data_IF_937708128438
#
_entry.id   IF_937708128438
#
_cell.length_a   1.000
_cell.length_b   1.000
_cell.length_c   1.000
_cell.angle_alpha   90.00
_cell.angle_beta   90.00
_cell.angle_gamma   90.00
#
_symmetry.space_group_name_H-M   'P 1'
#
loop_
_entity.id
_entity.type
_entity.pdbx_description
1 polymer ?
#
# COMPACT_ATOMS: atom_id res chain seq x y z
N UNK A 1 25.12 -24.80 24.19
CA UNK A 1 23.69 -25.01 24.21
C UNK A 1 23.25 -26.36 23.61
N UNK A 2 22.72 -27.51 23.99
CA UNK A 2 21.98 -28.23 24.04
C UNK A 2 20.53 -27.94 23.18
N UNK A 3 20.35 -29.34 22.39
CA UNK A 3 18.98 -28.84 21.82
C UNK A 3 18.12 -30.03 21.91
N UNK A 4 16.86 -30.30 22.53
CA UNK A 4 16.15 -31.17 22.59
C UNK A 4 15.10 -31.38 21.76
N UNK A 5 14.70 -32.77 21.50
CA UNK A 5 13.19 -32.71 20.16
C UNK A 5 12.79 -33.22 20.45
N UNK A 6 11.22 -32.75 21.16
CA UNK A 6 10.14 -33.47 21.07
C UNK A 6 8.90 -33.83 19.43
N UNK A 7 8.46 -34.26 19.32
CA UNK A 7 7.38 -34.41 18.03
C UNK A 7 6.52 -33.32 17.34
N UNK A 8 6.67 -32.14 18.38
CA UNK A 8 5.53 -30.92 18.31
C UNK A 8 6.70 -29.60 18.72
N UNK A 9 7.72 -29.72 19.51
CA UNK A 9 8.56 -28.51 19.47
C UNK A 9 10.15 -29.09 20.12
N UNK A 10 10.82 -27.38 20.60
CA UNK A 10 12.00 -28.00 20.86
C UNK A 10 12.81 -27.50 22.63
N UNK A 11 13.05 -27.97 23.08
CA UNK A 11 13.68 -27.32 24.49
C UNK A 11 15.29 -26.97 23.96
N UNK A 12 14.91 -25.96 24.59
CA UNK A 12 16.62 -25.11 24.32
C UNK A 12 17.28 -25.17 25.50
N UNK A 13 18.34 -25.61 25.69
CA UNK A 13 18.92 -25.33 27.06
C UNK A 13 20.15 -25.00 27.39
N UNK A 14 21.17 -24.43 27.71
CA UNK A 14 22.72 -24.06 28.22
C UNK A 14 23.28 -24.50 29.10
N UNK A 15 24.47 -25.31 29.25
CA UNK A 15 25.01 -25.80 30.48
C UNK A 15 25.89 -26.85 29.90
N UNK A 16 26.54 -28.14 30.90
CA UNK A 16 27.18 -29.00 31.01
C UNK A 16 26.70 -30.40 30.61
N UNK A 17 27.05 -31.63 30.34
CA UNK A 17 26.54 -32.46 29.68
C UNK A 17 25.53 -33.26 30.88
N UNK A 18 25.82 -33.00 31.86
CA UNK A 18 25.39 -33.66 32.81
C UNK A 18 23.99 -32.37 33.28
N UNK A 19 24.04 -31.47 32.79
CA UNK A 19 22.57 -30.55 32.90
C UNK A 19 22.09 -31.33 31.92
N UNK A 20 22.42 -31.03 30.97
CA UNK A 20 21.93 -31.55 29.15
C UNK A 20 20.89 -32.96 29.83
N UNK A 21 21.51 -33.55 30.35
CA UNK A 21 21.24 -35.27 30.49
C UNK A 21 19.80 -34.81 32.00
N UNK A 22 20.00 -33.70 33.13
CA UNK A 22 19.38 -33.80 34.08
C UNK A 22 17.87 -33.01 33.51
N UNK A 23 17.86 -32.16 32.38
CA UNK A 23 17.04 -31.30 31.90
C UNK A 23 16.14 -32.57 30.44
N UNK A 24 16.65 -33.42 30.36
CA UNK A 24 16.04 -34.55 29.62
C UNK A 24 15.63 -35.43 30.59
N UNK A 25 16.04 -35.85 31.28
CA UNK A 25 15.44 -36.70 32.80
C UNK A 25 13.88 -35.82 33.11
N UNK A 26 14.19 -34.77 33.37
CA UNK A 26 13.19 -33.73 34.04
C UNK A 26 11.93 -33.94 32.92
N UNK A 27 12.11 -33.17 31.57
CA UNK A 27 11.33 -33.40 30.59
C UNK A 27 10.77 -34.46 29.86
N UNK A 28 11.62 -35.80 30.35
CA UNK A 28 11.10 -37.28 29.81
C UNK A 28 9.82 -37.88 31.63
N UNK A 29 10.05 -37.41 32.38
CA UNK A 29 9.56 -37.46 33.88
C UNK A 29 8.08 -36.96 33.50
N UNK A 30 7.78 -35.40 33.56
CA UNK A 30 7.00 -34.59 32.80
C UNK A 30 5.88 -35.16 31.66
N UNK A 31 6.37 -35.97 31.19
CA UNK A 31 5.69 -36.54 29.66
C UNK A 31 5.92 -35.94 28.70
N UNK A 32 6.91 -35.03 28.53
CA UNK A 32 7.12 -33.82 27.48
C UNK A 32 8.22 -34.40 25.91
N UNK A 33 8.98 -35.51 26.53
CA UNK A 33 9.88 -36.30 25.74
C UNK A 33 9.37 -37.52 25.51
N UNK A 34 9.01 -38.39 24.28
CA UNK A 34 8.55 -39.93 24.40
C UNK A 34 9.89 -40.57 24.04
N UNK A 35 10.68 -41.22 24.83
CA UNK A 35 11.69 -42.16 24.53
C UNK A 35 13.10 -41.96 23.34
N UNK A 36 13.93 -42.80 23.81
CA UNK A 36 15.47 -41.88 24.52
C UNK A 36 16.08 -40.65 23.19
N UNK A 37 15.78 -39.60 23.68
CA UNK A 37 16.39 -38.84 22.67
C UNK A 37 17.80 -38.31 23.38
N UNK A 38 18.89 -38.07 22.29
CA UNK A 38 19.84 -37.79 22.91
C UNK A 38 20.14 -36.29 22.92
N UNK A 39 21.02 -35.61 23.71
CA UNK A 39 21.11 -34.09 23.30
C UNK A 39 21.85 -33.83 22.27
N UNK A 40 21.50 -33.08 21.16
CA UNK A 40 22.15 -32.78 19.80
C UNK A 40 23.17 -31.35 20.84
N UNK A 41 24.59 -31.41 20.98
CA UNK A 41 25.19 -30.44 20.77
C UNK A 41 25.43 -29.38 19.63
N UNK A 42 25.20 -28.23 19.99
CA UNK A 42 24.90 -27.12 18.71
C UNK A 42 25.89 -26.00 18.87
N UNK A 43 27.27 -25.70 18.41
CA UNK A 43 28.11 -24.96 18.59
C UNK A 43 26.85 -23.44 18.24
N UNK A 44 27.53 -22.25 18.72
CA UNK A 44 27.28 -21.07 18.65
C UNK A 44 27.56 -20.56 17.27
N UNK A 45 28.33 -21.03 16.48
CA UNK A 45 28.29 -21.16 15.05
C UNK A 45 27.37 -21.88 14.14
N UNK A 46 27.02 -23.05 14.79
CA UNK A 46 25.36 -23.89 14.36
C UNK A 46 24.43 -23.31 14.46
N UNK A 47 24.58 -22.68 15.59
CA UNK A 47 23.00 -21.67 15.85
C UNK A 47 23.04 -20.58 15.07
N UNK A 48 24.04 -19.83 14.51
CA UNK A 48 24.43 -18.95 13.90
C UNK A 48 23.97 -19.18 12.01
N UNK A 49 24.96 -20.84 11.70
CA UNK A 49 24.34 -21.10 10.06
C UNK A 49 23.32 -22.35 10.23
N UNK A 50 22.74 -22.65 11.76
CA UNK A 50 21.54 -23.08 11.64
C UNK A 50 20.26 -21.82 12.25
N UNK A 51 20.58 -20.66 12.18
CA UNK A 51 19.43 -19.80 11.44
C UNK A 51 19.11 -19.89 10.21
N UNK A 52 17.54 -20.97 10.59
CA UNK A 52 16.98 -21.28 9.10
C UNK A 52 16.65 -20.10 8.53
N UNK A 53 17.69 -20.09 7.70
CA UNK A 53 16.93 -18.64 6.97
C UNK A 53 15.86 -19.31 6.13
N UNK A 54 14.56 -19.25 6.86
CA UNK A 54 13.40 -19.28 6.16
C UNK A 54 13.28 -18.49 5.29
N UNK A 55 13.05 -19.11 4.39
CA UNK A 55 13.25 -18.66 2.61
C UNK A 55 11.59 -17.99 2.51
N UNK A 56 11.44 -16.41 2.70
CA UNK A 56 10.28 -15.88 2.59
C UNK A 56 10.22 -15.80 1.33
N UNK A 57 8.68 -15.37 1.23
CA UNK A 57 7.96 -15.17 -0.11
C UNK A 57 7.95 -13.20 0.07
N UNK A 58 8.28 -12.78 -0.93
CA UNK A 58 7.95 -11.42 -0.60
C UNK A 58 7.59 -11.00 -1.99
N UNK A 59 6.77 -10.47 -2.08
CA UNK A 59 5.84 -9.29 -3.12
C UNK A 59 5.96 -8.08 -2.86
N UNK A 60 6.44 -7.14 -3.95
CA UNK A 60 6.89 -5.72 -4.18
C UNK A 60 5.71 -4.99 -5.22
N UNK A 61 3.95 -4.03 -4.52
CA UNK A 61 3.75 -3.44 -5.21
C UNK A 61 4.24 -2.35 -5.49
N UNK A 62 4.91 -1.63 -6.99
CA UNK A 62 4.92 -0.56 -7.17
C UNK A 62 4.66 0.15 -8.31
N UNK A 63 3.93 0.85 -7.68
CA UNK A 63 3.07 2.01 -9.13
C UNK A 63 3.99 2.84 -9.47
N UNK A 64 3.84 2.72 -10.84
CA UNK A 64 4.94 3.96 -11.59
C UNK A 64 6.26 3.66 -11.48
N UNK A 65 6.38 2.65 -11.36
CA UNK A 65 7.95 2.16 -11.76
C UNK A 65 8.85 2.13 -12.61
N UNK A 66 7.56 2.29 -14.13
CA UNK A 66 8.11 2.82 -15.03
C UNK A 66 7.25 4.04 -15.32
N UNK A 67 7.86 4.99 -16.11
CA UNK A 67 7.48 6.60 -16.54
C UNK A 67 6.32 6.54 -17.09
N UNK A 68 4.96 7.11 -17.24
CA UNK A 68 3.52 7.06 -17.54
C UNK A 68 3.43 7.76 -18.86
N UNK A 69 4.70 8.66 -19.24
CA UNK A 69 4.76 9.80 -20.41
C UNK A 69 5.67 8.93 -21.65
N UNK A 70 5.01 8.50 -22.59
CA UNK A 70 6.10 7.66 -23.63
C UNK A 70 7.06 9.29 -24.62
N UNK A 71 6.48 10.36 -24.19
CA UNK A 71 6.88 10.91 -25.24
C UNK A 71 8.26 11.84 -24.45
N UNK A 72 8.93 11.31 -23.19
CA UNK A 72 9.72 12.03 -22.71
C UNK A 72 10.84 10.79 -22.48
N UNK A 73 11.42 10.48 -23.86
CA UNK A 73 12.35 9.20 -23.99
C UNK A 73 13.62 9.37 -23.76
N UNK A 74 13.75 10.34 -23.48
CA UNK A 74 15.48 10.50 -22.39
C UNK A 74 15.07 10.56 -20.72
N UNK A 75 13.89 9.87 -20.17
CA UNK A 75 13.82 9.70 -19.06
C UNK A 75 14.74 8.78 -18.16
N UNK A 76 14.79 7.68 -19.20
CA UNK A 76 16.04 6.86 -18.32
C UNK A 76 17.47 6.66 -18.87
N UNK A 77 17.57 7.88 -19.51
CA UNK A 77 19.24 8.19 -20.05
C UNK A 77 19.64 8.23 -18.57
N UNK A 78 21.04 7.53 -18.70
CA UNK A 78 22.18 7.80 -17.73
C UNK A 78 21.65 7.73 -16.43
N UNK A 79 20.45 6.87 -16.08
CA UNK A 79 20.34 5.93 -14.97
C UNK A 79 20.88 4.87 -14.78
N UNK A 80 21.47 4.41 -13.76
CA UNK A 80 22.14 3.31 -13.52
C UNK A 80 21.62 2.26 -12.37
N UNK A 81 20.90 1.01 -12.87
CA UNK A 81 19.91 0.66 -11.96
C UNK A 81 19.87 -0.91 -12.16
N UNK A 82 21.42 -1.77 -12.09
CA UNK A 82 22.23 -2.92 -12.57
C UNK A 82 21.02 -3.87 -11.22
N UNK A 83 20.66 -3.63 -10.35
CA UNK A 83 20.00 -4.90 -9.30
C UNK A 83 18.73 -4.68 -10.51
N UNK A 84 17.78 -3.73 -10.34
CA UNK A 84 16.38 -3.48 -11.02
C UNK A 84 16.42 -4.43 -12.26
N UNK A 85 17.37 -3.73 -13.24
CA UNK A 85 17.49 -4.44 -14.56
C UNK A 85 18.00 -5.87 -14.58
N UNK A 86 18.71 -6.45 -13.55
CA UNK A 86 18.96 -7.57 -13.27
C UNK A 86 17.78 -8.62 -13.10
N UNK A 87 16.95 -8.05 -12.26
CA UNK A 87 15.79 -8.27 -11.34
C UNK A 87 14.86 -8.62 -12.38
N UNK A 88 14.46 -7.49 -13.24
CA UNK A 88 13.63 -7.70 -14.32
C UNK A 88 14.08 -8.97 -15.34
N UNK A 89 15.40 -8.78 -15.74
CA UNK A 89 15.58 -9.54 -16.96
C UNK A 89 15.50 -10.84 -16.78
N UNK A 90 15.91 -11.46 -15.33
CA UNK A 90 15.89 -12.79 -15.45
C UNK A 90 14.48 -13.29 -14.44
N UNK A 91 13.50 -12.43 -14.48
CA UNK A 91 12.13 -12.57 -14.10
C UNK A 91 11.48 -13.42 -14.98
N UNK A 92 10.44 -13.88 -14.38
CA UNK A 92 9.21 -14.53 -15.76
C UNK A 92 8.57 -13.37 -15.31
N UNK A 93 8.07 -12.54 -16.61
CA UNK A 93 7.14 -11.64 -16.97
C UNK A 93 5.72 -12.30 -17.08
N UNK A 94 4.48 -11.08 -16.49
CA UNK A 94 2.97 -11.86 -16.73
C UNK A 94 2.29 -9.79 -17.09
N UNK A 95 1.94 -9.95 -18.60
CA UNK A 95 0.65 -8.93 -18.61
C UNK A 95 -0.23 -9.14 -17.94
N UNK A 96 -0.42 -7.81 -17.71
CA UNK A 96 -2.24 -7.54 -17.19
C UNK A 96 -2.97 -6.38 -17.74
N UNK A 97 -3.87 -6.26 -17.83
CA UNK A 97 -5.16 -5.46 -17.42
C UNK A 97 -4.63 -3.83 -16.94
N UNK A 98 -5.08 -2.57 -16.96
CA UNK A 98 -4.68 -1.73 -16.10
C UNK A 98 -5.06 -1.75 -14.78
N UNK A 99 -4.78 -1.48 -13.79
CA UNK A 99 -5.50 -1.05 -12.59
C UNK A 99 -4.76 -0.29 -12.20
N UNK A 100 -5.64 0.52 -11.09
CA UNK A 100 -4.94 1.72 -9.90
C UNK A 100 -5.01 1.07 -8.76
N UNK A 101 -3.92 1.26 -8.00
CA UNK A 101 -3.36 1.02 -6.10
C UNK A 101 -4.74 0.36 -5.80
N UNK A 102 -5.71 0.94 -5.54
CA UNK A 102 -6.69 0.86 -4.57
C UNK A 102 -7.73 -0.34 -5.23
N UNK A 103 -7.65 -0.47 -6.54
CA UNK A 103 -8.44 -1.50 -7.08
C UNK A 103 -7.59 -3.04 -7.37
N UNK A 104 -6.04 -2.74 -7.32
CA UNK A 104 -5.53 -4.18 -6.80
C UNK A 104 -5.30 -4.67 -5.72
N UNK A 105 -5.18 -3.61 -4.97
CA UNK A 105 -5.25 -3.99 -3.57
C UNK A 105 -6.34 -4.85 -3.26
N UNK A 106 -7.93 -4.00 -3.47
CA UNK A 106 -8.78 -4.86 -3.37
C UNK A 106 -8.75 -5.90 -3.71
N UNK A 107 -8.77 -6.32 -5.01
CA UNK A 107 -9.23 -7.56 -5.69
C UNK A 107 -7.85 -8.55 -5.14
N UNK A 108 -6.78 -8.50 -4.48
CA UNK A 108 -5.50 -9.23 -3.94
C UNK A 108 -6.06 -9.75 -2.20
N UNK A 109 -6.81 -9.11 -1.60
CA UNK A 109 -7.13 -9.31 -0.74
C UNK A 109 -8.72 -9.76 -0.44
N UNK A 110 -8.73 -10.21 -1.88
CA UNK A 110 -10.19 -10.56 -1.75
C UNK A 110 -11.38 -9.99 -2.06
N UNK A 111 -11.63 -8.69 -2.13
CA UNK A 111 -12.93 -7.96 -2.27
C UNK A 111 -13.06 -7.49 -3.43
N UNK A 112 -14.42 -7.56 -3.54
CA UNK A 112 -15.01 -7.75 -5.10
C UNK A 112 -15.65 -6.02 -5.33
N UNK A 113 -15.30 -5.72 -6.47
CA UNK A 113 -15.98 -4.43 -6.55
C UNK A 113 -17.59 -4.05 -6.51
N UNK A 114 -17.90 -3.47 -5.43
CA UNK A 114 -19.15 -3.29 -5.71
C UNK A 114 -19.63 -2.39 -6.54
N UNK A 115 -20.95 -1.15 -6.39
CA UNK A 115 -21.07 -0.13 -7.63
C UNK A 115 -19.29 0.73 -7.72
N UNK A 116 -18.49 1.00 -6.87
CA UNK A 116 -17.09 1.58 -7.02
C UNK A 116 -16.40 0.24 -6.30
N UNK A 117 -15.53 0.59 -5.86
CA UNK A 117 -14.42 -0.27 -4.97
C UNK A 117 -14.77 0.27 -3.45
N UNK A 118 -14.82 -0.45 -2.57
CA UNK A 118 -15.46 0.06 -1.08
C UNK A 118 -14.32 0.58 0.26
N UNK A 119 -13.60 1.42 -0.53
CA UNK A 119 -12.50 2.35 -0.18
C UNK A 119 -12.15 2.71 1.19
N UNK A 120 -13.99 3.76 1.07
CA UNK A 120 -14.24 4.33 2.21
C UNK A 120 -14.38 3.63 3.72
N UNK A 121 -15.43 2.91 3.69
CA UNK A 121 -16.11 1.36 4.33
C UNK A 121 -14.61 0.54 5.14
N UNK A 122 -13.52 0.34 4.37
CA UNK A 122 -12.45 -0.60 4.61
C UNK A 122 -11.64 0.61 5.22
N UNK A 123 -11.20 2.28 4.82
CA UNK A 123 -10.11 2.48 5.76
C UNK A 123 -10.88 3.58 7.42
N UNK A 124 -12.13 3.13 7.19
CA UNK A 124 -12.80 3.88 8.36
C UNK A 124 -12.16 3.49 9.49
N UNK A 125 -11.90 2.05 9.81
CA UNK A 125 -11.12 1.61 11.26
C UNK A 125 -9.91 2.19 11.30
N UNK A 126 -8.92 2.06 10.23
CA UNK A 126 -7.38 2.48 10.35
C UNK A 126 -7.62 4.31 10.67
N UNK A 127 -8.50 4.90 10.36
CA UNK A 127 -8.97 6.27 10.76
C UNK A 127 -9.16 6.41 12.24
N UNK A 128 -9.48 5.78 12.88
CA UNK A 128 -9.98 5.43 14.16
C UNK A 128 -11.52 5.42 14.40
N UNK A 129 -12.20 5.15 13.08
CA UNK A 129 -14.13 5.11 13.86
C UNK A 129 -13.93 3.24 13.64
N UNK A 130 -14.56 2.98 15.23
CA UNK A 130 -15.03 1.49 14.96
C UNK A 130 -16.37 1.91 14.26
N UNK A 131 -16.48 0.74 13.22
CA UNK A 131 -17.67 0.06 12.05
C UNK A 131 -18.65 -1.29 13.49
N UNK A 132 -19.59 -0.98 13.59
CA UNK A 132 -20.69 -1.72 14.22
C UNK A 132 -21.35 -2.51 13.56
N UNK A 133 -21.02 -4.59 13.93
CA UNK A 133 -21.01 -5.37 12.88
C UNK A 133 -23.10 -4.95 12.22
N UNK A 134 -23.71 -4.26 13.06
CA UNK A 134 -24.80 -3.62 12.54
C UNK A 134 -25.00 -2.37 11.45
N UNK A 135 -23.90 -1.75 11.54
CA UNK A 135 -23.62 -0.61 10.75
C UNK A 135 -23.47 -0.43 9.59
N UNK A 136 -24.49 -1.09 8.37
CA UNK A 136 -24.86 -0.88 6.85
C UNK A 136 -24.57 0.04 6.72
N UNK A 137 -24.18 1.45 6.69
CA UNK A 137 -24.18 2.26 6.14
C UNK A 137 -23.54 2.25 4.42
N UNK A 138 -23.43 2.92 3.82
CA UNK A 138 -22.88 3.21 2.65
C UNK A 138 -22.29 4.72 2.87
N UNK A 139 -20.61 3.68 3.28
CA UNK A 139 -19.66 5.33 3.22
C UNK A 139 -18.80 5.80 1.95
N UNK A 140 -18.61 6.78 1.51
CA UNK A 140 -18.14 7.77 0.99
C UNK A 140 -16.74 8.19 1.20
N UNK A 141 -15.45 8.77 0.77
CA UNK A 141 -14.78 9.34 0.45
C UNK A 141 -14.84 10.54 0.45
N UNK A 142 -14.56 12.00 1.06
CA UNK A 142 -15.05 13.47 0.53
C UNK A 142 -13.71 13.87 1.16
N UNK A 143 -12.64 13.70 0.37
CA UNK A 143 -11.38 13.91 0.60
C UNK A 143 -11.24 15.56 -0.01
N UNK A 144 -10.77 16.04 1.38
CA UNK A 144 -10.24 17.63 0.67
C UNK A 144 -9.16 17.97 -0.57
N UNK A 145 -9.19 18.48 -1.42
CA UNK A 145 -8.66 18.80 -2.68
C UNK A 145 -8.06 20.24 -3.67
N UNK A 146 -7.43 20.32 -3.99
CA UNK A 146 -6.70 21.85 -4.61
C UNK A 146 -7.32 21.81 -6.33
N UNK A 147 -8.92 22.40 -6.44
CA UNK A 147 -9.00 22.44 -7.61
C UNK A 147 -8.10 23.76 -8.56
N UNK A 148 -6.98 23.50 -9.94
CA UNK A 148 -6.77 24.89 -10.19
C UNK A 148 -7.04 24.88 -12.14
N UNK A 149 -6.86 25.92 -12.29
CA UNK A 149 -6.76 25.61 -14.11
C UNK A 149 -5.21 25.79 -14.69
N UNK A 150 -5.19 24.76 -15.46
CA UNK A 150 -4.02 24.64 -16.13
C UNK A 150 -4.62 24.36 -17.65
N UNK A 151 -4.24 25.59 -18.54
CA UNK A 151 -4.25 25.30 -20.24
C UNK A 151 -5.87 25.20 -20.39
N UNK A 152 -6.82 26.02 -19.69
CA UNK A 152 -8.01 26.05 -19.79
C UNK A 152 -8.80 24.12 -19.83
N UNK A 153 -8.10 23.87 -18.70
CA UNK A 153 -8.54 22.53 -17.76
C UNK A 153 -8.60 22.74 -15.87
N UNK A 154 -9.52 22.48 -15.86
CA UNK A 154 -9.81 22.27 -14.27
C UNK A 154 -8.97 20.68 -13.58
N UNK A 155 -8.02 21.12 -13.37
CA UNK A 155 -6.77 19.82 -12.73
C UNK A 155 -6.90 19.85 -11.13
N UNK A 156 -7.04 18.56 -11.15
CA UNK A 156 -7.03 18.45 -9.40
C UNK A 156 -5.89 17.47 -8.88
N UNK A 157 -5.64 18.28 -7.66
CA UNK A 157 -4.58 18.35 -6.82
C UNK A 157 -4.67 17.87 -5.24
N UNK A 158 -4.22 16.35 -5.25
CA UNK A 158 -4.29 15.85 -3.41
C UNK A 158 -3.56 16.53 -2.54
N UNK A 159 -3.93 15.62 -1.55
CA UNK A 159 -3.19 16.02 -0.21
C UNK A 159 -1.52 15.80 -0.37
N UNK A 160 -0.86 15.01 -1.73
CA UNK A 160 0.37 15.07 -1.87
C UNK A 160 0.94 16.22 -1.73
N UNK A 161 0.44 16.97 -2.60
CA UNK A 161 1.30 18.17 -2.76
C UNK A 161 0.85 19.55 -1.60
N UNK A 162 -0.18 18.88 -0.91
CA UNK A 162 -0.33 20.27 0.15
C UNK A 162 -0.68 19.49 1.80
N UNK A 163 -0.26 20.35 2.80
CA UNK A 163 -0.58 20.01 3.62
C UNK A 163 -1.99 20.28 4.76
N UNK A 164 -2.59 20.01 5.19
CA UNK A 164 -3.69 20.51 5.82
C UNK A 164 -4.03 19.87 7.38
N UNK A 165 -4.22 20.60 8.53
CA UNK A 165 -3.65 20.67 9.66
C UNK A 165 -5.00 20.00 10.46
N UNK A 166 -5.06 19.58 11.56
CA UNK A 166 -6.33 19.05 12.13
C UNK A 166 -7.36 19.84 12.36
N UNK A 167 -7.25 21.06 12.67
CA UNK A 167 -7.79 22.53 12.99
C UNK A 167 -8.52 22.91 12.03
N UNK A 168 -7.88 22.99 10.91
CA UNK A 168 -8.06 23.13 9.33
C UNK A 168 -9.38 22.27 8.80
N UNK A 169 -8.82 20.96 9.07
CA UNK A 169 -9.72 20.46 8.70
C UNK A 169 -10.86 20.45 9.20
N UNK A 170 -11.11 20.29 10.86
CA UNK A 170 -12.27 20.65 11.82
C UNK A 170 -13.01 22.22 11.36
N UNK A 171 -12.24 23.03 11.27
CA UNK A 171 -12.90 24.59 10.11
C UNK A 171 -13.66 23.91 8.82
N UNK A 172 -13.46 23.27 8.05
CA UNK A 172 -13.85 23.36 6.70
C UNK A 172 -14.82 22.27 6.87
N UNK A 173 -14.94 21.50 7.51
CA UNK A 173 -16.18 20.57 7.69
C UNK A 173 -16.83 21.02 8.83
N UNK A 174 -17.09 21.38 9.70
CA UNK A 174 -17.72 22.67 10.41
C UNK A 174 -18.56 23.69 9.49
N UNK A 175 -17.71 24.05 8.64
CA UNK A 175 -18.49 25.14 7.64
C UNK A 175 -19.17 24.58 6.48
N UNK A 176 -19.24 23.26 6.39
CA UNK A 176 -19.57 22.40 5.19
C UNK A 176 -21.08 21.54 6.18
N UNK A 177 -20.69 20.96 7.37
CA UNK A 177 -21.90 20.94 7.86
C UNK A 177 -23.06 22.07 8.73
N UNK A 178 -22.37 22.63 8.60
CA UNK A 178 -23.25 23.53 8.81
C UNK A 178 -24.05 24.77 7.51
N UNK A 179 -23.73 24.04 6.62
CA UNK A 179 -24.45 24.77 5.32
C UNK A 179 -25.12 23.49 4.98
N UNK A 180 -24.66 22.23 4.71
CA UNK A 180 -25.39 21.27 4.66
C UNK A 180 -26.61 21.27 5.80
N UNK A 181 -27.10 21.40 6.57
CA UNK A 181 -27.49 20.99 8.07
C UNK A 181 -29.16 21.42 7.51
N UNK A 182 -29.32 22.43 6.44
CA UNK A 182 -30.69 22.72 6.35
C UNK A 182 -31.00 22.22 5.12
N UNK A 183 -30.71 21.94 3.95
CA UNK A 183 -30.39 21.48 2.76
C UNK A 183 -30.62 20.03 2.31
N UNK A 184 -29.48 19.44 2.93
CA UNK A 184 -29.13 17.88 3.10
C UNK A 184 -28.88 17.73 4.25
N UNK A 185 -29.63 17.31 5.30
CA UNK A 185 -29.44 16.85 6.68
C UNK A 185 -28.94 15.47 6.76
N UNK A 186 -29.01 14.94 5.63
CA UNK A 186 -28.70 13.48 5.64
C UNK A 186 -26.63 13.30 5.29
N UNK A 187 -26.10 14.62 4.81
CA UNK A 187 -25.10 14.24 4.69
C UNK A 187 -24.33 15.35 5.61
N UNK A 188 -23.18 14.30 6.55
CA UNK A 188 -22.21 14.95 7.57
C UNK A 188 -20.81 14.49 7.26
N UNK A 189 -19.59 15.41 7.13
CA UNK A 189 -18.42 15.26 6.84
C UNK A 189 -17.59 15.07 8.33
N UNK A 190 -17.14 14.38 8.12
CA UNK A 190 -16.31 13.54 9.15
C UNK A 190 -14.74 13.58 9.02
N UNK A 191 -14.25 14.57 9.17
CA UNK A 191 -12.41 14.93 9.01
C UNK A 191 -11.87 13.66 10.30
N UNK A 192 -12.16 12.35 9.70
CA UNK A 192 -11.12 10.99 10.64
C UNK A 192 -9.46 11.58 10.72
N UNK A 193 -9.18 12.28 9.28
CA UNK A 193 -7.74 12.24 9.62
C UNK A 193 -7.78 13.76 8.98
N UNK A 194 -6.63 14.79 8.74
CA UNK A 194 -7.10 15.92 8.05
C UNK A 194 -7.31 15.61 6.58
N UNK A 195 -6.24 14.91 6.32
CA UNK A 195 -6.23 14.98 4.51
C UNK A 195 -7.59 13.61 4.12
N UNK A 196 -8.25 13.04 4.70
CA UNK A 196 -9.54 11.61 4.86
C UNK A 196 -10.43 12.45 5.53
N UNK A 197 -11.58 12.79 4.48
CA UNK A 197 -12.75 12.47 5.34
C UNK A 197 -14.04 12.06 4.59
N UNK A 198 -14.61 11.68 5.54
CA UNK A 198 -16.16 10.92 5.15
C UNK A 198 -17.31 10.93 5.08
N UNK A 199 -18.29 10.71 4.60
CA UNK A 199 -19.62 10.90 4.70
C UNK A 199 -20.43 9.10 4.58
N UNK A 200 -21.21 9.37 5.47
CA UNK A 200 -22.05 8.19 5.32
C UNK A 200 -23.35 8.19 4.69
N UNK A 201 -24.46 7.44 3.54
CA UNK A 201 -25.45 7.94 3.44
C UNK A 201 -26.31 6.62 3.87
N UNK A 202 -27.25 7.71 3.98
CA UNK A 202 -28.52 6.41 4.56
C UNK A 202 -29.93 6.55 3.57
N UNK A 203 -30.50 7.85 3.28
CA UNK A 203 -31.56 7.78 1.86
C UNK A 203 -31.00 8.53 0.80
N UNK A 204 -29.55 8.64 0.70
CA UNK A 204 -29.14 9.37 -0.97
C UNK A 204 -28.62 8.50 -1.86
N UNK A 205 -28.90 8.16 -2.89
CA UNK A 205 -28.71 7.18 -3.79
C UNK A 205 -27.32 7.68 -3.75
N UNK A 206 -26.49 6.56 -3.66
CA UNK A 206 -25.20 6.87 -3.84
C UNK A 206 -24.51 6.99 -5.86
N UNK A 207 -23.81 7.85 -5.26
CA UNK A 207 -22.85 8.25 -6.83
C UNK A 207 -22.39 6.77 -7.50
N UNK A 208 -21.62 6.70 -8.63
CA UNK A 208 -20.65 6.10 -9.21
C UNK A 208 -19.60 6.93 -9.45
N UNK A 209 -18.48 7.22 -8.85
CA UNK A 209 -17.33 8.05 -8.68
C UNK A 209 -15.94 7.29 -9.09
N UNK A 210 -14.94 8.06 -9.45
CA UNK A 210 -13.63 7.38 -9.77
C UNK A 210 -12.93 7.47 -8.63
N UNK A 211 -11.76 6.74 -8.55
CA UNK A 211 -10.85 6.61 -7.61
C UNK A 211 -10.25 7.87 -7.60
N UNK A 212 -9.42 8.39 -6.27
CA UNK A 212 -8.96 9.56 -6.36
C UNK A 212 -7.06 9.23 -6.94
N UNK A 213 -6.56 8.15 -6.87
CA UNK A 213 -5.06 7.61 -8.26
C UNK A 213 -5.99 7.92 -9.88
N UNK A 214 -6.54 7.53 -10.19
CA UNK A 214 -7.23 7.71 -11.37
C UNK A 214 -7.37 10.03 -11.93
N UNK A 215 -7.99 10.60 -10.78
CA UNK A 215 -8.13 11.75 -11.41
C UNK A 215 -6.99 12.71 -11.13
N UNK A 216 -6.07 12.49 -10.19
CA UNK A 216 -4.60 13.60 -9.91
C UNK A 216 -3.87 13.79 -10.89
N UNK A 217 -3.97 15.02 -10.90
CA UNK A 217 -3.37 15.53 -12.20
C UNK A 217 -4.16 15.95 -13.69
N UNK A 218 -5.33 15.42 -13.34
CA UNK A 218 -6.28 15.30 -14.93
C UNK A 218 -7.12 16.47 -14.99
N UNK A 219 -7.82 16.37 -16.03
CA UNK A 219 -8.96 17.17 -16.13
C UNK A 219 -10.25 16.71 -15.33
N UNK A 220 -10.88 17.00 -14.68
CA UNK A 220 -12.04 17.25 -13.09
C UNK A 220 -13.10 16.83 -14.20
N UNK A 221 -13.54 17.66 -15.22
CA UNK A 221 -15.28 17.98 -15.76
C UNK A 221 -15.82 16.21 -16.25
N UNK A 222 -14.85 15.52 -16.98
CA UNK A 222 -15.07 14.42 -17.36
C UNK A 222 -15.34 12.94 -16.10
N UNK A 223 -14.70 13.50 -14.97
CA UNK A 223 -14.48 12.46 -13.94
C UNK A 223 -15.41 12.64 -12.81
N UNK A 224 -16.39 13.91 -12.79
CA UNK A 224 -17.36 14.11 -11.95
C UNK A 224 -18.39 12.87 -11.63
N UNK A 225 -18.46 12.86 -10.20
CA UNK A 225 -19.82 11.91 -10.44
C UNK A 225 -20.80 11.86 -11.39
N UNK A 226 -21.43 10.29 -11.41
CA UNK A 226 -21.64 10.14 -12.76
C UNK A 226 -22.74 8.49 -12.18
N UNK A 227 -23.41 8.16 -13.57
CA UNK A 227 -25.10 7.25 -13.30
C UNK A 227 -26.17 8.06 -12.70
N UNK A 228 -27.34 7.32 -12.47
CA UNK A 228 -28.46 7.70 -11.76
C UNK A 228 -28.61 9.45 -10.72
N UNK A 229 -28.18 9.49 -10.27
CA UNK A 229 -27.72 10.52 -8.85
C UNK A 229 -26.81 11.15 -9.52
N UNK A 230 -26.46 11.26 -10.39
CA UNK A 230 -25.17 11.81 -10.46
C UNK A 230 -25.51 13.78 -10.94
N UNK A 231 -26.89 13.73 -10.82
CA UNK A 231 -27.52 15.44 -11.14
C UNK A 231 -27.40 16.20 -9.37
N UNK A 232 -27.61 15.33 -8.35
CA UNK A 232 -27.89 15.60 -6.90
C UNK A 232 -26.08 15.80 -6.51
N UNK A 233 -25.34 14.73 -6.70
CA UNK A 233 -24.28 15.07 -6.34
C UNK A 233 -23.24 15.93 -7.41
N UNK A 234 -23.73 16.35 -8.38
CA UNK A 234 -23.09 17.24 -9.28
C UNK A 234 -22.96 18.96 -8.85
N UNK A 235 -24.69 19.01 -8.15
CA UNK A 235 -25.20 20.15 -7.09
C UNK A 235 -24.10 20.16 -6.40
N UNK A 236 -24.32 19.24 -5.21
CA UNK A 236 -23.52 19.01 -4.03
C UNK A 236 -22.05 18.97 -4.22
N UNK A 237 -21.10 18.42 -5.19
CA UNK A 237 -19.82 19.08 -5.69
C UNK A 237 -19.58 20.63 -5.86
N UNK A 238 -20.61 21.11 -6.45
CA UNK A 238 -20.64 22.54 -7.08
C UNK A 238 -20.77 23.66 -5.85
N UNK A 239 -21.85 23.25 -4.96
CA UNK A 239 -22.14 24.18 -3.79
C UNK A 239 -20.87 23.78 -2.89
N UNK A 240 -20.16 22.89 -2.20
CA UNK A 240 -19.12 22.32 -1.50
C UNK A 240 -18.04 23.25 -2.42
N UNK A 241 -17.55 23.35 -3.38
CA UNK A 241 -16.45 24.21 -4.00
C UNK A 241 -16.67 25.96 -3.83
N UNK A 242 -18.58 25.87 -4.19
CA UNK A 242 -18.40 27.89 -3.76
C UNK A 242 -18.30 28.00 -2.55
N UNK A 243 -18.55 27.01 -1.48
CA UNK A 243 -18.56 27.74 0.32
C UNK A 243 -17.18 27.34 0.68
N UNK A 244 -16.07 26.62 0.11
CA UNK A 244 -15.20 26.30 0.17
C UNK A 244 -14.01 26.90 -0.21
N UNK A 245 -14.25 27.86 -1.16
CA UNK A 245 -13.44 28.96 -1.72
C UNK A 245 -14.04 30.49 -1.21
N UNK A 246 -14.75 30.71 -0.98
CA UNK A 246 -15.06 31.54 0.19
C UNK A 246 -14.45 31.35 1.58
N UNK A 247 -14.16 30.38 2.17
CA UNK A 247 -13.37 30.32 3.81
C UNK A 247 -12.89 30.96 4.25
N UNK A 248 -12.61 32.17 5.42
CA UNK A 248 -11.51 32.86 5.34
C UNK A 248 -10.11 32.57 5.89
N UNK A 249 -10.04 30.73 5.95
CA UNK A 249 -8.88 29.93 6.07
C UNK A 249 -8.44 30.33 4.56
N UNK A 250 -8.95 29.78 3.38
CA UNK A 250 -8.60 29.82 2.10
C UNK A 250 -7.75 31.37 1.96
N UNK A 251 -8.20 32.37 2.37
CA UNK A 251 -7.50 33.88 2.24
C UNK A 251 -6.09 33.89 3.00
N UNK A 252 -5.88 33.15 4.16
CA UNK A 252 -4.74 33.23 5.08
C UNK A 252 -3.59 32.18 4.08
N UNK A 253 -4.52 31.09 3.41
CA UNK A 253 -3.65 29.99 3.03
C UNK A 253 -2.68 30.56 1.58
N UNK A 254 -3.84 31.38 0.87
CA UNK A 254 -3.21 31.94 -0.29
C UNK A 254 -2.10 33.10 0.11
N UNK A 255 -2.39 34.05 0.91
CA UNK A 255 -1.17 35.11 1.63
C UNK A 255 0.01 34.19 1.97
N UNK A 256 -0.23 33.24 2.55
CA UNK A 256 1.21 32.29 2.60
C UNK A 256 1.44 31.89 1.61
N UNK A 257 1.00 31.45 0.34
CA UNK A 257 1.66 31.37 -1.15
C UNK A 257 1.13 29.43 -0.80
N UNK A 258 0.42 28.79 -0.15
CA UNK A 258 -0.30 27.61 0.51
C UNK A 258 -1.50 27.11 -1.00
N UNK A 259 -1.11 26.12 -1.64
CA UNK A 259 -2.27 25.96 -2.34
C UNK A 259 -3.71 26.00 -1.32
N UNK A 260 -4.85 27.05 -2.07
CA UNK A 260 -6.58 26.21 -1.43
C UNK A 260 -7.00 24.89 -1.28
N UNK A 261 -8.03 24.94 -0.25
CA UNK A 261 -8.43 23.64 -0.25
C UNK A 261 -9.89 23.94 -0.63
N UNK A 262 -9.95 23.96 -2.26
CA UNK A 262 -11.31 25.03 -2.59
C UNK A 262 -11.97 24.21 -3.27
N UNK A 263 -12.46 22.62 -3.07
CA UNK A 263 -12.98 21.19 -3.41
C UNK A 263 -13.34 20.44 -2.55
N UNK A 264 -13.68 19.28 -2.72
CA UNK A 264 -13.63 17.94 -2.42
C UNK A 264 -13.67 16.92 -3.25
N UNK A 265 -12.92 15.55 -3.27
CA UNK A 265 -13.41 14.56 -4.73
C UNK A 265 -14.31 13.34 -3.78
N UNK A 266 -15.44 13.15 -4.04
CA UNK A 266 -15.99 11.97 -3.68
C UNK A 266 -15.98 10.63 -4.40
N UNK A 267 -15.21 10.03 -3.73
CA UNK A 267 -14.88 8.74 -4.35
C UNK A 267 -14.67 7.01 -3.32
N UNK A 268 -14.60 5.80 -3.67
CA UNK A 268 -14.29 5.02 -3.06
C UNK A 268 -15.81 4.36 -2.10
N UNK A 269 -16.88 4.65 -2.69
CA UNK A 269 -17.84 4.57 -1.85
C UNK A 269 -18.38 3.03 -1.85
N UNK A 270 -18.74 2.52 -0.91
CA UNK A 270 -19.43 0.66 -0.61
C UNK A 270 -19.95 0.74 1.10
N UNK A 271 -20.25 -0.23 0.93
CA UNK A 271 -21.07 -0.59 2.41
C UNK A 271 -19.79 -1.79 2.81
N UNK A 272 -19.17 -1.97 3.74
CA UNK A 272 -18.01 -3.10 5.05
C UNK A 272 -18.37 -4.19 4.02
N UNK A 273 -17.08 -5.09 3.79
CA UNK A 273 -16.99 -6.00 3.30
C UNK A 273 -17.22 -7.17 3.89
N UNK A 274 -17.93 -8.40 3.84
CA UNK A 274 -18.37 -9.13 5.13
C UNK A 274 -17.22 -10.23 4.83
N UNK A 275 -16.66 -10.40 4.20
CA UNK A 275 -15.15 -11.00 4.45
C UNK A 275 -13.85 -10.72 3.61
N UNK A 276 -12.52 -11.03 4.02
CA UNK A 276 -11.66 -10.40 3.61
C UNK A 276 -10.77 -11.78 3.51
N UNK A 277 -10.14 -11.49 2.31
CA UNK A 277 -8.95 -13.10 2.18
C UNK A 277 -7.44 -12.63 1.78
N UNK A 278 -6.67 -13.19 2.57
CA UNK A 278 -5.35 -12.78 2.00
C UNK A 278 -4.43 -13.67 2.42
N UNK A 279 -3.41 -14.45 1.32
CA UNK A 279 -2.31 -15.41 2.16
C UNK A 279 -1.53 -14.79 3.01
N UNK A 280 -1.18 -13.30 2.88
CA UNK A 280 -0.16 -12.18 3.30
C UNK A 280 0.17 -12.60 5.08
N UNK A 281 1.12 -12.39 5.20
CA UNK A 281 1.23 -12.92 6.69
C UNK A 281 1.34 -11.42 7.53
N UNK A 282 2.46 -10.39 6.27
CA UNK A 282 2.72 -9.62 7.15
C UNK A 282 2.58 -8.65 5.81
N UNK A 283 2.05 -7.33 6.33
CA UNK A 283 1.93 -6.06 5.04
C UNK A 283 2.82 -4.85 5.43
N UNK A 284 3.67 -4.42 4.72
CA UNK A 284 4.67 -3.23 5.41
C UNK A 284 4.17 -1.84 4.03
N UNK A 285 4.22 -0.78 4.26
CA UNK A 285 3.97 0.71 4.22
C UNK A 285 3.36 1.56 4.29
N UNK A 286 3.18 2.51 3.92
CA UNK A 286 2.65 3.79 4.66
C UNK A 286 0.92 3.91 3.65
N UNK A 287 0.47 3.01 2.70
CA UNK A 287 -0.56 3.59 2.25
C UNK A 287 -1.74 2.88 2.89
N UNK A 288 -2.74 3.60 3.22
CA UNK A 288 -3.90 3.58 4.47
C UNK A 288 -5.04 2.35 4.21
N UNK A 289 -5.32 1.64 2.81
CA UNK A 289 -5.96 0.39 2.08
C UNK A 289 -5.23 -0.49 2.55
N UNK A 290 -3.62 -0.19 2.25
CA UNK A 290 -2.81 -1.63 2.40
C UNK A 290 -2.83 -1.84 3.96
N UNK A 291 -2.89 -0.81 4.71
CA UNK A 291 -2.72 -1.21 6.24
C UNK A 291 -4.17 -1.60 6.82
N UNK A 292 -5.35 -1.16 6.31
CA UNK A 292 -6.61 -1.22 6.79
C UNK A 292 -7.20 -2.48 6.03
N UNK A 293 -6.67 -3.01 4.92
CA UNK A 293 -6.92 -4.49 4.39
C UNK A 293 -5.93 -5.77 5.27
N UNK A 294 -4.87 -5.38 5.59
CA UNK A 294 -4.35 -5.67 6.82
C UNK A 294 -4.94 -6.65 7.72
N UNK A 295 -5.13 -5.15 8.46
CA UNK A 295 -5.82 -5.19 10.05
C UNK A 295 -6.81 -6.13 9.79
N UNK A 296 -7.75 -6.16 8.72
CA UNK A 296 -9.01 -6.31 7.95
C UNK A 296 -8.86 -8.42 8.25
N UNK A 297 -7.86 -8.74 7.18
CA UNK A 297 -7.16 -10.14 7.63
C UNK A 297 -6.81 -10.60 8.28
N UNK A 298 -6.46 -10.05 9.60
CA UNK A 298 -5.26 -10.46 10.68
C UNK A 298 -3.99 -10.48 10.29
N UNK A 299 -3.55 -10.09 9.14
CA UNK A 299 -2.28 -9.26 8.88
C UNK A 299 -1.68 -9.30 9.92
N UNK A 300 -0.47 -9.18 10.05
CA UNK A 300 0.73 -7.51 10.97
C UNK A 300 1.02 -6.77 9.63
N UNK A 301 0.61 -5.62 10.31
CA UNK A 301 1.22 -4.04 9.42
C UNK A 301 2.12 -3.26 10.30
N UNK A 302 3.04 -3.11 9.53
CA UNK A 302 4.31 -2.15 9.77
C UNK A 302 4.25 -0.69 8.60
N UNK A 303 5.12 0.22 9.36
CA UNK A 303 5.66 1.28 8.42
C UNK A 303 6.60 0.76 7.87
N UNK A 304 6.50 1.21 6.59
CA UNK A 304 8.12 0.71 5.55
C UNK A 304 9.05 1.32 5.96
N UNK A 305 9.95 0.10 5.86
CA UNK A 305 11.39 0.50 6.62
C UNK A 305 12.19 1.03 5.63
N UNK A 306 13.24 1.85 6.06
CA UNK A 306 14.13 2.58 5.23
C UNK A 306 14.73 1.58 4.26
N UNK A 307 15.18 0.38 4.34
CA UNK A 307 15.79 -0.82 3.20
C UNK A 307 15.16 -2.18 3.87
N UNK A 308 15.63 -3.13 2.18
CA UNK A 308 14.68 -3.75 2.69
C UNK A 308 15.85 -4.93 3.00
N UNK A 309 17.04 -4.84 3.76
CA UNK A 309 17.54 -5.60 4.99
C UNK A 309 16.90 -5.71 5.90
N UNK A 310 15.63 -4.97 6.53
CA UNK A 310 14.93 -5.34 7.87
C UNK A 310 14.04 -6.08 7.51
N UNK A 311 13.81 -6.47 6.45
CA UNK A 311 12.76 -7.77 6.51
C UNK A 311 13.14 -8.97 6.07
N UNK A 312 12.71 -10.16 7.54
CA UNK A 312 13.13 -11.30 7.23
C UNK A 312 11.88 -12.05 8.08
N UNK A 313 11.74 -13.15 7.04
CA UNK A 313 10.87 -13.84 7.70
C UNK A 313 11.23 -14.89 8.93
N UNK A 314 9.96 -15.17 9.71
CA UNK A 314 10.32 -16.20 11.06
C UNK A 314 10.26 -17.45 10.82
N UNK A 315 8.78 -17.94 9.67
CA UNK A 315 9.03 -19.10 9.08
C UNK A 315 8.67 -19.15 7.71
N UNK A 316 8.98 -20.16 7.31
CA UNK A 316 8.77 -20.58 5.94
C UNK A 316 7.82 -20.29 5.18
N UNK A 317 7.02 -20.19 5.69
CA UNK A 317 5.27 -19.83 5.05
C UNK A 317 5.12 -18.12 5.21
N UNK A 318 5.94 -17.80 5.60
CA UNK A 318 5.75 -15.81 5.85
C UNK A 318 5.75 -15.40 4.50
N UNK A 319 4.62 -14.63 3.99
CA UNK A 319 4.08 -14.14 2.93
C UNK A 319 4.02 -12.96 2.87
N UNK A 320 4.99 -11.60 2.89
CA UNK A 320 4.80 -10.53 2.63
C UNK A 320 4.63 -10.22 1.84
N UNK A 321 3.74 -8.70 1.93
CA UNK A 321 3.31 -7.22 0.84
C UNK A 321 4.09 -6.58 1.14
N UNK A 322 5.01 -5.65 0.16
CA UNK A 322 5.49 -4.20 0.52
C UNK A 322 5.18 -3.43 -0.55
N UNK A 323 4.11 -2.38 -0.23
CA UNK A 323 3.75 -1.59 -1.39
C UNK A 323 4.71 -0.44 -1.16
N UNK A 324 5.78 -0.02 -1.90
CA UNK A 324 6.49 1.30 -2.38
C UNK A 324 5.50 2.32 -3.26
N UNK A 325 5.11 2.74 -2.80
CA UNK A 325 3.77 4.13 -3.49
C UNK A 325 4.49 5.17 -3.52
N UNK A 326 5.79 5.67 -3.49
CA UNK A 326 6.19 6.57 -3.49
C UNK A 326 6.34 7.42 -4.88
N UNK A 327 7.18 6.19 -5.78
CA UNK A 327 7.00 6.94 -7.20
C UNK A 327 5.60 7.55 -8.21
N UNK A 328 4.34 7.12 -7.48
CA UNK A 328 3.39 6.87 -8.20
C UNK A 328 2.80 8.93 -8.39
N UNK A 329 3.25 8.83 -6.93
CA UNK A 329 3.10 10.93 -6.59
C UNK A 329 3.63 11.46 -7.69
N UNK A 330 5.15 11.50 -7.91
CA UNK A 330 6.10 12.12 -8.49
C UNK A 330 5.78 11.72 -10.20
N UNK A 331 5.18 10.27 -10.01
CA UNK A 331 4.50 10.29 -11.96
C UNK A 331 3.39 10.86 -12.33
N UNK A 332 2.54 11.16 -10.73
CA UNK A 332 1.37 11.89 -11.63
C UNK A 332 1.39 13.71 -11.89
N UNK A 333 2.54 13.99 -10.98
CA UNK A 333 2.51 14.98 -10.89
C UNK A 333 3.98 15.90 -11.86
N UNK A 334 4.45 14.76 -13.14
CA UNK A 334 5.13 14.71 -13.89
C UNK A 334 6.31 15.58 -13.24
N UNK A 335 6.51 15.20 -12.00
CA UNK A 335 8.19 15.73 -11.22
C UNK A 335 8.83 14.83 -11.60
N UNK A 336 9.74 14.54 -13.21
CA UNK A 336 10.99 13.68 -13.63
C UNK A 336 11.72 13.68 -13.10
N UNK A 337 12.37 14.92 -12.52
CA UNK A 337 13.27 14.52 -11.41
C UNK A 337 13.03 14.01 -10.52
N UNK A 338 12.10 14.30 -9.38
CA UNK A 338 11.96 13.79 -8.46
C UNK A 338 11.75 11.99 -8.40
N UNK A 339 11.36 11.85 -9.64
CA UNK A 339 11.27 10.49 -9.73
C UNK A 339 12.21 9.71 -10.18
N UNK A 340 13.10 10.19 -11.37
CA UNK A 340 14.41 10.01 -10.55
C UNK A 340 15.58 9.50 -10.35
N UNK A 341 15.56 10.61 -9.26
CA UNK A 341 16.16 10.36 -7.65
C UNK A 341 15.56 9.67 -7.03
N UNK A 342 14.25 9.47 -6.80
CA UNK A 342 13.44 8.34 -6.20
C UNK A 342 14.09 6.67 -6.42
N UNK A 343 13.69 6.68 -7.77
CA UNK A 343 14.08 5.47 -8.43
C UNK A 343 15.75 5.02 -8.58
N UNK A 344 16.64 5.81 -7.86
CA UNK A 344 18.44 5.31 -7.67
C UNK A 344 18.64 5.27 -6.06
N UNK A 345 17.20 6.08 -5.33
CA UNK A 345 17.24 5.62 -4.05
C UNK A 345 16.73 4.19 -3.52
N UNK A 346 15.72 3.82 -4.26
CA UNK A 346 15.15 2.20 -4.51
C UNK A 346 16.53 1.51 -5.17
N UNK A 347 16.89 1.37 -5.84
CA UNK A 347 18.03 0.79 -6.05
C UNK A 347 18.93 0.44 -5.40
N UNK A 348 19.27 1.44 -4.44
CA UNK A 348 20.17 1.50 -3.43
C UNK A 348 19.89 0.56 -2.14
N UNK A 349 18.52 1.17 -1.62
CA UNK A 349 18.30 0.43 -0.72
C UNK A 349 17.04 -0.84 -0.54
N UNK A 350 16.57 -0.88 -1.91
CA UNK A 350 15.59 -2.17 -1.55
C UNK A 350 16.41 -2.61 -2.95
N UNK A 351 16.68 -2.65 -4.47
CA UNK A 351 16.71 -3.54 -5.57
C UNK A 351 17.84 -4.25 -5.22
N UNK A 352 19.58 -3.53 -4.78
CA UNK A 352 20.42 -4.47 -4.49
C UNK A 352 20.49 -4.75 -3.06
N UNK A 353 19.85 -5.03 -2.18
CA UNK A 353 19.87 -5.87 -1.13
C UNK A 353 18.50 -6.63 -1.88
N UNK A 354 17.65 -6.50 -1.76
CA UNK A 354 16.66 -7.95 -2.46
C UNK A 354 17.40 -8.67 -3.62
N UNK A 355 18.20 -8.18 -4.58
CA UNK A 355 19.49 -8.84 -5.40
C UNK A 355 20.08 -9.82 -5.01
N UNK A 356 20.56 -9.54 -4.04
CA UNK A 356 21.52 -10.19 -3.21
C UNK A 356 21.26 -10.96 -2.26
N UNK A 357 19.59 -11.06 -1.54
CA UNK A 357 19.14 -11.78 -1.13
C UNK A 357 18.61 -13.32 -1.98
N UNK A 358 18.08 -12.78 -3.15
CA UNK A 358 17.83 -13.95 -4.47
C UNK A 358 18.82 -14.73 -5.01
N UNK A 359 19.85 -13.93 -4.68
CA UNK A 359 21.06 -14.37 -5.07
C UNK A 359 21.83 -15.49 -4.34
N UNK A 360 21.68 -14.94 -2.73
CA UNK A 360 22.23 -16.01 -1.86
C UNK A 360 21.11 -16.66 -1.47
N UNK A 361 20.03 -17.07 -2.30
CA UNK A 361 19.06 -17.74 -1.79
C UNK A 361 18.13 -17.65 -0.61
N UNK A 362 18.30 -16.92 -0.23
CA UNK A 362 17.19 -15.97 1.42
C UNK A 362 15.67 -15.77 0.90
N UNK A 363 15.58 -15.44 0.08
CA UNK A 363 14.67 -15.37 -0.63
C UNK A 363 13.95 -16.50 -1.31
N UNK A 364 12.71 -17.29 -1.55
CA UNK A 364 12.47 -17.99 -1.95
C UNK A 364 11.83 -17.54 -3.19
N UNK A 365 11.02 -16.51 -3.67
CA UNK A 365 10.07 -16.10 -4.59
C UNK A 365 10.18 -14.48 -4.11
N UNK A 366 10.62 -13.81 -5.37
CA UNK A 366 10.61 -12.56 -5.00
C UNK A 366 9.66 -12.07 -6.35
N UNK A 367 8.61 -11.57 -5.99
CA UNK A 367 7.47 -11.09 -7.38
C UNK A 367 7.47 -9.36 -6.94
N UNK A 368 7.54 -8.96 -8.40
CA UNK A 368 7.29 -7.07 -8.37
C UNK A 368 6.07 -6.97 -9.59
N UNK A 369 5.41 -6.61 -8.59
CA UNK A 369 3.73 -5.85 -9.46
C UNK A 369 3.75 -4.68 -9.84
N UNK A 370 4.15 -4.30 -10.68
CA UNK A 370 4.18 -2.77 -11.60
C UNK A 370 2.99 -2.59 -12.09
N UNK A 371 2.37 -1.39 -11.57
CA UNK A 371 1.40 -0.57 -11.85
C UNK A 371 1.85 0.35 -12.72
N UNK A 372 1.11 0.07 -14.25
CA UNK A 372 1.47 1.30 -14.95
C UNK A 372 0.29 1.53 -16.18
N UNK A 373 0.26 2.68 -16.87
CA UNK A 373 -0.83 3.04 -17.71
C UNK A 373 -1.20 2.42 -19.31
N UNK A 374 0.36 1.75 -19.01
CA UNK A 374 0.06 1.04 -20.27
C UNK A 374 -0.42 -0.79 -19.76
N UNK A 375 -0.66 -0.71 -18.75
CA UNK A 375 -0.70 -2.26 -18.55
C UNK A 375 0.19 -2.44 -17.28
N UNK A 376 -0.41 -3.58 -16.40
CA UNK A 376 -0.10 -4.41 -15.26
C UNK A 376 1.63 -4.95 -15.70
N UNK A 377 2.47 -5.35 -15.46
CA UNK A 377 3.46 -6.33 -15.21
C UNK A 377 3.69 -6.73 -14.13
N UNK A 378 3.50 -8.21 -13.79
CA UNK A 378 4.45 -8.78 -12.80
C UNK A 378 5.43 -9.58 -13.02
N UNK A 379 6.49 -9.86 -11.97
CA UNK A 379 7.85 -10.02 -12.59
C UNK A 379 7.83 -10.99 -11.45
N UNK A 380 7.98 -12.26 -11.77
CA UNK A 380 8.57 -13.50 -10.73
C UNK A 380 10.14 -14.18 -10.83
N UNK A 381 10.58 -13.73 -9.99
CA UNK A 381 12.23 -14.31 -10.03
C UNK A 381 12.06 -15.06 -8.45
N UNK A 382 13.04 -16.13 -9.08
CA UNK A 382 13.55 -17.28 -7.90
C UNK A 382 14.96 -17.31 -7.80
N UNK A 383 15.63 -17.63 -7.06
CA UNK A 383 17.32 -18.24 -6.93
C UNK A 383 17.85 -18.70 -7.73
N UNK A 384 17.10 -19.93 -8.87
CA UNK A 384 17.47 -20.51 -9.76
C UNK A 384 17.67 -19.81 -10.71
N UNK A 385 16.78 -18.57 -11.31
CA UNK A 385 16.63 -17.84 -11.88
C UNK A 385 18.16 -16.99 -12.11
N UNK A 386 18.79 -16.22 -10.95
CA UNK A 386 19.90 -16.13 -10.98
C UNK A 386 21.11 -16.84 -12.22
N UNK A 387 20.91 -17.87 -12.28
CA UNK A 387 21.78 -18.81 -12.50
C UNK A 387 21.49 -18.95 -13.99
N UNK A 388 20.50 -18.14 -14.45
CA UNK A 388 20.35 -18.48 -16.28
C UNK A 388 21.00 -17.19 -16.98
N UNK A 389 22.28 -17.66 -17.02
CA UNK A 389 23.57 -16.83 -18.02
C UNK A 389 22.98 -16.53 -19.18
N UNK A 390 22.39 -17.07 -20.03
CA UNK A 390 21.33 -16.72 -21.08
C UNK A 390 20.72 -15.74 -21.04
N UNK A 391 19.94 -15.58 -20.16
CA UNK A 391 19.00 -14.29 -20.08
C UNK A 391 19.82 -13.04 -19.76
N UNK A 392 20.12 -11.98 -20.58
CA UNK A 392 20.91 -10.66 -20.76
C UNK A 392 20.64 -9.73 -19.84
N UNK A 393 21.05 -8.95 -18.92
CA UNK A 393 20.50 -7.76 -18.68
C UNK A 393 20.33 -6.32 -19.68
N UNK A 394 18.97 -7.00 -19.81
CA UNK A 394 18.42 -5.25 -20.29
C UNK A 394 17.92 -3.89 -19.46
N UNK A 395 18.68 -2.81 -19.86
CA UNK A 395 18.24 -1.55 -19.42
C UNK A 395 16.55 -1.65 -19.15
N UNK A 396 15.92 -0.45 -17.81
CA UNK A 396 15.23 -0.69 -17.88
C UNK A 396 13.68 -0.17 -18.87
N UNK A 397 14.36 0.32 -19.82
CA UNK A 397 13.72 1.00 -21.01
C UNK A 397 12.74 0.06 -21.45
N UNK A 398 13.75 -0.87 -21.92
CA UNK A 398 13.30 -1.99 -22.99
C UNK A 398 11.78 -2.98 -22.17
N UNK A 399 11.82 -2.78 -20.28
CA UNK A 399 10.76 -3.30 -19.62
C UNK A 399 9.52 -2.25 -19.58
N UNK A 400 9.64 -0.99 -19.72
CA UNK A 400 9.01 -0.22 -19.84
C UNK A 400 7.76 0.01 -20.95
N UNK A 401 8.67 -0.30 -22.10
CA UNK A 401 7.93 -0.62 -23.67
C UNK A 401 6.57 -2.27 -22.98
#
# INVERSE_FOLDING_TARGET
LFLVRDGDGFLLGQGTNREAEQALQAASNDGWVKTPARPVWVTHEDLFSASLHYSMHLHLLIPSLFWPDSSLTGIYQDLSLPALEGLLSKGAVEEGGIREVEAWLCDTFGIAKQQDWPVAPITLKADGREIGKTDHGYWLRADPVHLHIERDQLLLADSRVFRITPAEAEELTTALNRHFAESCPEIAFLPLHPARWYICLQDIPPPQTHLLSEVVNKGVRELLPYGESSGTWRKLFNETQMLLHEQPLNRVREANGAPLINSIWFWGGGIMPVSFQSDYTHVWGNHILAQALALSCGARHSALPLEATVLHGTSPSDKHLVVLDFLEGKASYSDAYGWRESLKELEKHWFQPLFAMVKQGKLHQLKLSVLGKKGNKDFTIRSGDMKKFWRTTKPISVHAD
#
